data_IF_344882534071
#
_entry.id   IF_344882534071
#
_cell.length_a   1.000
_cell.length_b   1.000
_cell.length_c   1.000
_cell.angle_alpha   90.00
_cell.angle_beta   90.00
_cell.angle_gamma   90.00
#
_symmetry.space_group_name_H-M   'P 1'
#
loop_
_entity.id
_entity.type
_entity.pdbx_description
1 polymer ?
#
# COMPACT_ATOMS: atom_id res chain seq x y z
N UNK A 1 -11.82 3.30 2.67
CA UNK A 1 -12.03 4.32 3.68
C UNK A 1 -13.00 5.48 4.08
N UNK A 2 -12.56 6.27 3.37
CA UNK A 2 -13.71 7.54 2.96
C UNK A 2 -15.12 6.99 2.90
N UNK A 3 -15.08 6.18 2.05
CA UNK A 3 -16.78 6.11 1.05
C UNK A 3 -17.57 5.10 2.19
N UNK A 4 -16.51 4.38 2.93
CA UNK A 4 -17.53 3.40 3.90
C UNK A 4 -17.38 4.64 5.28
N UNK A 5 -16.81 5.48 5.82
CA UNK A 5 -16.99 6.31 6.86
C UNK A 5 -18.20 7.12 6.37
N UNK A 6 -18.71 7.37 5.04
CA UNK A 6 -19.73 8.58 5.05
C UNK A 6 -20.56 7.41 4.07
N UNK A 7 -20.75 5.82 4.48
CA UNK A 7 -22.10 5.34 4.33
C UNK A 7 -22.44 4.99 2.54
N UNK A 8 -21.28 5.21 1.60
CA UNK A 8 -21.66 5.34 0.01
C UNK A 8 -21.03 4.19 -0.17
N UNK A 9 -22.05 3.09 -0.91
CA UNK A 9 -21.91 2.17 -2.20
C UNK A 9 -20.98 2.10 -3.31
N UNK A 10 -20.99 1.38 -3.32
CA UNK A 10 -19.88 1.08 -5.26
C UNK A 10 -18.40 0.24 -5.15
N UNK A 11 -17.80 0.93 -6.37
CA UNK A 11 -16.84 0.37 -6.06
C UNK A 11 -15.65 1.41 -6.32
N UNK A 12 -14.36 1.13 -6.07
CA UNK A 12 -12.68 1.88 -6.56
C UNK A 12 -12.44 0.97 -7.75
N UNK A 13 -11.55 0.67 -8.48
CA UNK A 13 -10.34 0.21 -9.55
C UNK A 13 -9.55 1.10 -9.58
N UNK A 14 -7.97 0.95 -9.86
CA UNK A 14 -7.33 1.09 -10.70
C UNK A 14 -7.20 0.87 -12.28
N UNK A 15 -7.19 1.76 -13.20
CA UNK A 15 -7.41 1.47 -14.53
C UNK A 15 -5.71 2.20 -15.32
N UNK A 16 -4.47 1.60 -14.43
CA UNK A 16 -3.12 2.07 -15.13
C UNK A 16 -2.86 3.67 -14.14
N UNK A 17 -3.35 4.31 -15.22
CA UNK A 17 -2.48 5.73 -14.95
C UNK A 17 -3.91 6.87 -13.84
N UNK A 18 -5.38 6.18 -14.29
CA UNK A 18 -6.46 6.61 -13.46
C UNK A 18 -7.06 5.68 -12.64
N UNK A 19 -7.47 6.53 -12.05
CA UNK A 19 -8.63 5.44 -10.47
C UNK A 19 -9.81 5.77 -11.16
N UNK A 20 -10.62 5.29 -11.09
CA UNK A 20 -12.00 5.32 -11.14
C UNK A 20 -12.89 4.89 -9.44
N UNK A 21 -13.53 5.66 -9.61
CA UNK A 21 -14.53 5.61 -8.76
C UNK A 21 -16.54 5.37 -9.05
N UNK A 22 -16.94 4.48 -8.33
CA UNK A 22 -18.19 4.59 -8.19
C UNK A 22 -19.01 4.93 -6.68
N UNK A 23 -19.80 6.06 -7.43
CA UNK A 23 -20.56 6.16 -5.80
C UNK A 23 -21.58 5.97 -5.79
N UNK A 24 -22.94 5.22 -4.50
CA UNK A 24 -24.01 5.66 -4.58
C UNK A 24 -24.47 6.19 -3.39
N UNK A 25 -25.27 6.82 -3.13
CA UNK A 25 -25.60 7.23 -1.53
C UNK A 25 -25.82 8.66 -0.93
N UNK A 26 -26.29 9.46 -0.41
CA UNK A 26 -26.32 10.68 -0.05
C UNK A 26 -25.53 11.63 0.34
N UNK A 27 -23.85 11.01 0.65
CA UNK A 27 -23.02 11.84 0.86
C UNK A 27 -21.79 12.04 -0.31
N UNK A 28 -22.31 11.57 -1.21
CA UNK A 28 -21.50 11.72 -2.87
C UNK A 28 -20.70 13.36 -2.85
N UNK A 29 -21.21 14.70 -2.69
CA UNK A 29 -20.78 15.73 -2.59
C UNK A 29 -19.50 15.92 -1.60
N UNK A 30 -20.13 15.34 0.06
CA UNK A 30 -19.08 15.79 0.70
C UNK A 30 -18.04 14.15 0.72
N UNK A 31 -18.18 13.46 0.15
CA UNK A 31 -17.15 12.60 -0.75
C UNK A 31 -15.94 13.10 -1.41
N UNK A 32 -16.36 13.90 -2.82
CA UNK A 32 -15.55 14.61 -3.39
C UNK A 32 -15.19 15.90 -2.47
N UNK A 33 -15.94 16.56 -1.58
CA UNK A 33 -15.05 17.47 -0.79
C UNK A 33 -13.87 17.14 -0.45
N UNK A 34 -14.17 15.88 0.77
CA UNK A 34 -13.03 15.46 1.54
C UNK A 34 -11.95 14.89 0.69
N UNK A 35 -12.12 13.75 -0.05
CA UNK A 35 -11.14 12.94 -0.94
C UNK A 35 -9.67 13.82 -1.17
N UNK A 36 -9.92 14.92 -1.73
CA UNK A 36 -8.16 15.88 -1.94
C UNK A 36 -7.89 16.27 -0.17
N UNK A 37 -8.78 16.22 0.65
CA UNK A 37 -8.19 16.35 1.92
C UNK A 37 -7.69 16.02 2.93
N UNK A 38 -7.75 14.54 2.23
CA UNK A 38 -7.87 12.95 3.09
C UNK A 38 -6.98 11.97 2.48
N UNK A 39 -6.02 12.69 1.56
CA UNK A 39 -5.35 11.89 0.79
C UNK A 39 -3.66 11.32 1.98
N UNK A 40 -3.42 9.88 1.39
CA UNK A 40 -2.12 9.70 2.24
C UNK A 40 -1.02 10.65 1.75
N UNK A 41 0.02 10.62 2.85
CA UNK A 41 0.67 11.62 2.47
C UNK A 41 1.11 11.41 1.49
N UNK A 42 1.49 10.33 0.42
CA UNK A 42 2.22 10.73 -1.15
C UNK A 42 1.47 10.66 -2.08
N UNK A 43 0.30 10.52 -2.07
CA UNK A 43 -0.82 10.18 -2.89
C UNK A 43 -0.86 11.59 -3.61
N UNK A 44 -1.68 11.87 -4.92
CA UNK A 44 -1.38 13.48 -5.46
C UNK A 44 -2.83 13.13 -5.97
N UNK A 45 -3.38 13.97 -6.28
CA UNK A 45 -4.48 14.20 -7.60
C UNK A 45 -4.08 15.08 -8.43
N UNK A 46 -4.17 14.77 -9.68
CA UNK A 46 -3.78 15.96 -10.76
C UNK A 46 -4.90 16.48 -11.29
N UNK A 47 -5.89 15.77 -10.98
CA UNK A 47 -7.00 15.95 -12.05
C UNK A 47 -8.18 14.99 -11.55
N UNK A 48 -9.73 15.50 -10.88
CA UNK A 48 -10.81 14.58 -10.95
C UNK A 48 -11.79 15.37 -11.73
N UNK A 49 -12.26 14.35 -12.79
CA UNK A 49 -13.60 14.59 -13.46
C UNK A 49 -15.25 13.60 -12.70
N UNK A 50 -16.32 14.92 -12.51
CA UNK A 50 -17.10 13.80 -12.13
C UNK A 50 -18.05 13.67 -13.20
N UNK A 51 -19.09 12.25 -12.95
CA UNK A 51 -19.59 12.32 -14.03
C UNK A 51 -21.26 12.01 -13.58
N UNK A 52 -22.31 11.87 -13.55
CA UNK A 52 -24.13 11.11 -13.24
C UNK A 52 -24.04 9.85 -14.21
N UNK A 53 -24.01 9.25 -13.63
CA UNK A 53 -24.41 7.94 -14.26
C UNK A 53 -25.86 7.59 -13.31
N UNK A 54 -26.59 6.77 -14.06
CA UNK A 54 -27.81 5.56 -13.62
C UNK A 54 -27.01 5.02 -12.67
N UNK A 55 -27.49 4.53 -11.40
CA UNK A 55 -28.23 3.72 -10.51
C UNK A 55 -28.02 2.22 -10.71
N UNK A 56 -26.79 1.50 -10.35
CA UNK A 56 -26.64 0.08 -10.53
C UNK A 56 -27.19 -0.39 -9.74
N UNK A 57 -27.38 -0.30 -8.11
CA UNK A 57 -27.35 -0.72 -6.90
C UNK A 57 -26.39 -1.77 -5.95
N UNK A 58 -25.48 -1.13 -5.73
CA UNK A 58 -24.60 -1.81 -4.53
C UNK A 58 -25.33 -2.02 -3.43
N UNK A 59 -24.51 -2.99 -2.98
CA UNK A 59 -24.77 -3.36 -1.83
C UNK A 59 -23.98 -2.44 -0.64
N UNK A 60 -22.63 -2.64 -0.77
CA UNK A 60 -21.23 -2.21 -0.17
C UNK A 60 -20.36 -1.82 -1.30
N UNK A 61 -19.46 -0.43 -0.45
CA UNK A 61 -18.07 -0.30 -0.99
C UNK A 61 -17.16 -1.20 -1.16
N UNK A 62 -16.51 -1.40 -2.29
CA UNK A 62 -15.43 -2.55 -2.78
C UNK A 62 -14.35 -2.35 -3.75
N UNK A 63 -13.11 -2.72 -3.34
CA UNK A 63 -12.16 -2.62 -4.03
C UNK A 63 -12.46 -3.46 -5.17
N UNK A 64 -12.37 -3.75 -6.25
CA UNK A 64 -12.24 -4.39 -7.58
C UNK A 64 -10.89 -4.58 -8.30
N UNK A 65 -10.86 -5.64 -9.27
CA UNK A 65 -9.36 -5.65 -9.73
C UNK A 65 -8.87 -4.84 -10.84
N UNK A 66 -7.70 -4.62 -10.77
CA UNK A 66 -7.26 -3.54 -11.76
C UNK A 66 -7.75 -4.25 -12.94
N UNK A 67 -8.34 -3.35 -14.05
CA UNK A 67 -7.99 -3.50 -15.22
C UNK A 67 -6.64 -2.65 -16.25
N UNK A 68 -6.32 -3.19 -17.42
CA UNK A 68 -5.00 -2.94 -18.66
C UNK A 68 -6.12 -2.43 -19.51
N UNK A 69 -7.04 -1.42 -19.10
CA UNK A 69 -7.67 -0.92 -20.29
C UNK A 69 -6.87 0.43 -20.61
N UNK A 70 -6.43 0.63 -19.77
CA UNK A 70 -5.78 1.90 -20.05
C UNK A 70 -3.68 1.95 -20.08
N UNK A 71 -3.40 1.53 -21.17
CA UNK A 71 -2.15 1.48 -21.55
C UNK A 71 -1.49 3.42 -21.10
N UNK A 72 -1.31 3.66 -20.26
CA UNK A 72 -0.51 4.24 -19.63
C UNK A 72 0.44 4.15 -19.16
N UNK A 73 1.69 4.63 -19.51
CA UNK A 73 3.29 4.15 -18.92
C UNK A 73 3.34 4.36 -17.16
N UNK A 74 3.09 2.60 -16.26
CA UNK A 74 3.41 3.49 -15.01
C UNK A 74 4.85 3.61 -14.40
N UNK A 75 4.59 4.99 -13.97
CA UNK A 75 5.58 5.70 -13.40
C UNK A 75 6.06 5.35 -12.24
N UNK A 76 6.93 4.54 -12.25
CA UNK A 76 7.39 4.19 -10.52
C UNK A 76 7.67 5.71 -9.99
N UNK A 77 7.35 6.02 -8.73
CA UNK A 77 7.63 6.99 -7.97
C UNK A 77 9.01 6.78 -7.43
N UNK A 78 9.88 8.05 -7.02
CA UNK A 78 10.91 8.40 -6.40
C UNK A 78 10.69 7.58 -5.10
N UNK A 79 11.62 7.04 -4.38
CA UNK A 79 11.94 6.66 -2.92
C UNK A 79 11.83 7.70 -2.29
N UNK A 80 10.90 7.26 -1.03
CA UNK A 80 10.78 8.16 0.21
C UNK A 80 11.11 7.33 1.33
N UNK A 81 11.27 8.52 2.35
CA UNK A 81 11.87 8.30 3.67
C UNK A 81 11.34 7.61 4.17
N UNK A 82 11.28 6.72 5.03
CA UNK A 82 10.47 5.67 6.33
C UNK A 82 9.42 6.54 6.86
N UNK A 83 8.40 6.59 6.95
CA UNK A 83 7.36 7.16 7.61
C UNK A 83 7.47 7.15 8.84
N UNK A 84 6.80 8.23 9.83
CA UNK A 84 7.05 8.22 10.94
C UNK A 84 6.66 7.02 12.05
N UNK A 85 4.89 6.32 11.60
CA UNK A 85 4.68 5.22 12.12
C UNK A 85 5.87 4.12 11.65
N UNK A 86 6.27 3.67 10.05
CA UNK A 86 7.31 2.81 10.33
C UNK A 86 8.40 2.71 11.15
N UNK A 87 9.27 4.45 11.34
CA UNK A 87 9.94 4.70 12.12
C UNK A 87 9.95 4.25 13.79
N UNK A 88 8.27 4.74 14.21
CA UNK A 88 8.10 4.50 15.80
C UNK A 88 8.17 2.84 15.71
N UNK A 89 7.86 1.89 14.98
CA UNK A 89 7.62 0.45 15.12
C UNK A 89 9.28 0.10 15.70
N UNK A 90 10.00 0.65 14.46
CA UNK A 90 11.19 -0.54 14.56
C UNK A 90 12.18 0.29 15.96
N UNK A 91 11.49 1.67 15.98
CA UNK A 91 12.11 2.08 17.75
C UNK A 91 11.61 0.99 19.16
N UNK A 92 10.36 0.49 18.74
CA UNK A 92 9.59 -0.06 19.82
C UNK A 92 9.75 -1.19 20.21
N UNK A 93 9.99 -1.53 21.26
CA UNK A 93 11.15 -2.75 21.87
C UNK A 93 9.77 -3.71 21.82
N UNK A 94 8.26 -3.16 22.34
CA UNK A 94 7.30 -4.20 21.91
C UNK A 94 6.33 -4.33 20.53
N UNK A 95 6.92 -3.67 19.25
CA UNK A 95 6.42 -4.05 18.20
C UNK A 95 7.49 -5.30 17.59
N UNK A 96 6.52 -6.13 16.90
CA UNK A 96 7.17 -7.55 16.12
C UNK A 96 8.65 -7.36 14.96
N UNK A 97 8.24 -5.74 14.82
CA UNK A 97 9.30 -5.07 13.72
C UNK A 97 10.75 -4.12 14.40
N UNK A 98 10.84 -4.54 15.74
CA UNK A 98 11.70 -3.64 16.54
C UNK A 98 12.90 -4.20 16.04
N UNK A 99 13.94 -3.22 15.61
CA UNK A 99 15.32 -3.46 14.98
C UNK A 99 14.80 -4.14 13.65
N UNK A 100 13.84 -4.30 12.93
CA UNK A 100 14.03 -4.66 11.78
C UNK A 100 13.71 -3.47 10.38
N UNK A 101 15.00 -3.13 9.42
CA UNK A 101 15.20 -2.26 8.88
C UNK A 101 14.34 -2.13 7.77
N UNK A 102 14.38 -3.50 7.10
CA UNK A 102 13.18 -3.64 6.15
C UNK A 102 11.77 -3.40 6.34
N UNK A 103 11.05 -2.36 7.34
CA UNK A 103 10.21 -2.09 7.45
C UNK A 103 9.23 -1.18 6.45
N UNK A 104 7.93 -1.29 5.94
CA UNK A 104 7.52 -0.43 5.40
C UNK A 104 5.81 -1.08 5.39
N UNK A 105 5.05 0.47 4.29
CA UNK A 105 3.90 0.41 4.53
C UNK A 105 3.51 1.11 3.04
N UNK A 106 2.00 1.40 2.74
CA UNK A 106 1.88 2.30 1.58
C UNK A 106 2.16 3.65 2.27
N UNK A 107 1.89 4.27 3.13
CA UNK A 107 2.57 5.54 3.44
C UNK A 107 4.25 5.72 2.81
N UNK A 108 4.78 4.79 3.21
CA UNK A 108 6.16 5.13 2.80
C UNK A 108 6.57 4.68 1.24
N UNK A 109 5.39 4.37 0.41
CA UNK A 109 5.30 3.95 -1.19
C UNK A 109 6.28 2.86 -1.75
N UNK A 110 6.39 2.87 -2.84
CA UNK A 110 7.11 1.89 -3.22
C UNK A 110 8.71 1.83 -3.15
N UNK A 111 9.38 0.83 -3.01
CA UNK A 111 10.53 0.36 -3.04
C UNK A 111 11.54 0.32 -4.48
N UNK A 112 11.91 1.54 -4.88
CA UNK A 112 12.40 1.27 -6.51
C UNK A 112 14.01 0.13 -6.41
N UNK A 113 14.56 -0.22 -5.33
CA UNK A 113 15.48 -1.37 -5.02
C UNK A 113 14.71 -2.91 -5.14
N UNK A 114 13.58 -3.26 -4.70
CA UNK A 114 13.19 -4.27 -5.29
C UNK A 114 12.00 -4.21 -6.30
N UNK A 115 12.03 -3.75 -7.28
CA UNK A 115 11.23 -3.46 -8.53
C UNK A 115 11.86 -4.53 -9.20
N UNK A 116 11.38 -4.97 -9.89
CA UNK A 116 12.08 -6.25 -11.07
C UNK A 116 10.87 -5.88 -12.41
N UNK A 117 10.04 -5.04 -12.37
CA UNK A 117 9.26 -5.08 -13.37
C UNK A 117 7.69 -4.09 -12.96
N UNK A 118 7.06 -3.80 -13.88
CA UNK A 118 6.17 -2.90 -13.66
C UNK A 118 4.69 -3.69 -14.47
N UNK A 119 3.97 -3.28 -13.63
CA UNK A 119 3.25 -2.84 -12.32
C UNK A 119 4.02 -3.32 -11.30
N UNK A 120 3.63 -2.23 -10.32
CA UNK A 120 4.43 -2.21 -9.09
C UNK A 120 3.43 -3.44 -8.55
N UNK A 121 3.35 -4.93 -8.46
CA UNK A 121 3.25 -5.79 -7.83
C UNK A 121 3.80 -6.24 -7.18
N UNK A 122 3.27 -7.47 -6.04
CA UNK A 122 4.54 -8.21 -5.25
C UNK A 122 5.36 -9.30 -6.18
N UNK A 123 4.46 -9.95 -6.52
CA UNK A 123 4.95 -10.86 -8.12
C UNK A 123 6.08 -10.66 -9.08
N UNK A 124 6.18 -9.46 -9.10
CA UNK A 124 6.59 -8.16 -9.49
C UNK A 124 7.75 -7.55 -9.22
N UNK A 125 8.28 -7.96 -7.48
CA UNK A 125 9.45 -7.94 -7.09
C UNK A 125 10.32 -8.42 -6.59
N UNK A 126 11.54 -8.62 -6.10
CA UNK A 126 12.68 -9.77 -5.25
C UNK A 126 12.29 -10.24 -4.09
N UNK A 127 10.70 -9.31 -3.60
CA UNK A 127 10.05 -9.45 -2.58
C UNK A 127 8.95 -10.86 -2.71
N UNK A 128 8.80 -11.44 -3.86
CA UNK A 128 8.45 -12.74 -4.37
C UNK A 128 8.49 -13.62 -3.35
N UNK A 129 10.21 -13.82 -3.33
CA UNK A 129 11.21 -14.39 -2.92
C UNK A 129 10.48 -14.72 -1.23
N UNK A 130 10.07 -13.97 -0.69
CA UNK A 130 9.47 -13.93 0.82
C UNK A 130 8.14 -14.12 0.74
N UNK A 131 7.64 -15.30 1.52
CA UNK A 131 6.09 -15.39 1.47
C UNK A 131 6.10 -14.73 2.66
N UNK A 132 4.50 -14.39 2.56
CA UNK A 132 4.31 -13.55 4.28
C UNK A 132 4.04 -14.88 4.94
N UNK A 133 4.13 -14.38 6.39
CA UNK A 133 3.94 -14.67 7.40
C UNK A 133 2.62 -15.21 7.87
N UNK A 134 1.38 -15.47 8.52
CA UNK A 134 0.21 -15.18 8.39
C UNK A 134 0.21 -13.67 9.39
N UNK A 135 1.36 -13.01 10.17
CA UNK A 135 0.41 -11.79 10.62
C UNK A 135 0.80 -10.61 9.50
N UNK A 136 1.26 -10.75 8.55
CA UNK A 136 1.85 -10.04 7.65
C UNK A 136 0.88 -10.08 6.39
N UNK A 137 0.55 -11.66 5.91
CA UNK A 137 -0.80 -11.69 5.25
C UNK A 137 -2.10 -11.05 5.84
N UNK A 138 -2.48 -11.22 7.20
CA UNK A 138 -3.69 -10.55 7.22
C UNK A 138 -3.39 -9.09 7.15
N UNK A 139 -2.12 -7.88 8.05
CA UNK A 139 -1.76 -7.14 7.31
C UNK A 139 -2.20 -6.39 5.89
N UNK A 140 -1.36 -7.61 4.98
CA UNK A 140 -1.97 -7.14 3.66
C UNK A 140 -3.17 -7.21 2.82
N UNK A 141 -3.42 -7.99 3.75
CA UNK A 141 -5.17 -8.75 3.16
C UNK A 141 -6.27 -7.52 3.71
N UNK A 142 -6.17 -7.02 4.73
CA UNK A 142 -7.21 -5.97 5.41
C UNK A 142 -6.95 -4.35 5.25
N UNK A 143 -8.35 -4.19 4.31
CA UNK A 143 -8.38 -2.94 3.55
C UNK A 143 -8.38 -1.77 4.52
N UNK A 144 -8.53 -1.48 5.33
CA UNK A 144 -8.46 -0.79 6.92
C UNK A 144 -6.78 -0.40 7.19
N UNK A 145 -6.04 -1.62 7.39
CA UNK A 145 -4.68 -1.64 7.46
C UNK A 145 -3.69 -0.56 6.19
N UNK A 146 -2.66 0.08 7.37
CA UNK A 146 -1.72 0.46 6.35
C UNK A 146 -1.06 0.23 5.54
N UNK A 147 -1.10 -1.60 5.46
CA UNK A 147 -0.10 -2.13 4.82
C UNK A 147 -0.72 -3.05 3.83
N UNK A 148 -2.49 -2.43 3.70
CA UNK A 148 -3.03 -2.92 2.65
C UNK A 148 -2.15 -3.29 1.24
N UNK A 149 -2.44 -3.97 0.55
CA UNK A 149 -1.52 -4.33 -0.75
C UNK A 149 -0.17 -3.34 -0.52
N UNK A 150 0.59 -3.33 0.58
CA UNK A 150 1.76 -3.12 0.55
C UNK A 150 3.07 -4.01 0.11
N UNK A 151 3.39 -4.01 -1.14
CA UNK A 151 4.00 -4.64 -1.71
C UNK A 151 5.30 -5.89 -1.30
N UNK A 152 6.14 -4.08 -0.91
CA UNK A 152 7.31 -4.74 -0.09
C UNK A 152 6.95 -5.01 1.76
N UNK A 153 5.91 -5.16 2.25
CA UNK A 153 5.90 -5.23 3.88
C UNK A 153 6.55 -7.17 3.64
N UNK A 154 6.71 -6.27 5.03
CA UNK A 154 7.87 -8.19 5.41
C UNK A 154 7.69 -8.04 7.21
N UNK A 155 8.49 -9.16 7.69
CA UNK A 155 8.85 -8.67 9.09
C UNK A 155 9.84 -9.51 8.86
N UNK A 156 10.87 -9.75 10.57
CA UNK A 156 11.92 -10.67 11.15
C UNK A 156 11.50 -12.15 10.62
N UNK A 157 10.35 -12.38 10.66
CA UNK A 157 9.83 -13.92 10.85
C UNK A 157 9.84 -13.88 9.01
N UNK A 158 9.40 -13.66 7.96
CA UNK A 158 9.26 -13.16 6.61
C UNK A 158 9.73 -12.50 5.94
N UNK A 159 10.55 -11.69 5.99
CA UNK A 159 11.11 -10.83 4.99
C UNK A 159 12.84 -11.11 5.10
N UNK A 160 13.60 -10.19 3.80
CA UNK A 160 15.28 -10.55 4.20
C UNK A 160 16.26 -10.20 5.46
N UNK A 161 16.99 -11.13 5.89
CA UNK A 161 17.64 -11.03 6.80
C UNK A 161 19.00 -10.67 6.35
N UNK A 162 19.34 -9.43 7.85
CA UNK A 162 20.62 -8.94 8.00
C UNK A 162 21.46 -9.98 8.24
N UNK A 163 23.02 -9.57 7.50
CA UNK A 163 24.10 -10.45 8.24
C UNK A 163 25.50 -9.36 8.48
N UNK A 164 25.78 -9.41 9.34
CA UNK A 164 27.40 -8.81 9.62
C UNK A 164 28.48 -9.74 9.28
N UNK A 165 29.35 -9.05 8.17
CA UNK A 165 30.51 -10.19 7.85
C UNK A 165 31.58 -9.42 8.74
N UNK A 166 32.71 -10.30 9.07
CA UNK A 166 33.79 -9.64 9.33
C UNK A 166 35.06 -10.36 8.42
N UNK A 167 35.66 -10.02 6.84
CA UNK A 167 36.30 -10.84 6.79
C UNK A 167 35.33 -11.41 5.47
N UNK A 168 35.23 -13.27 5.99
CA UNK A 168 34.42 -14.13 5.72
C UNK A 168 33.85 -14.75 6.79
N UNK A 169 33.92 -14.52 7.86
CA UNK A 169 33.50 -14.65 9.08
C UNK A 169 32.02 -14.04 9.58
N UNK A 170 31.17 -14.39 9.33
CA UNK A 170 29.79 -14.21 10.10
C UNK A 170 29.91 -13.68 11.38
N UNK A 171 29.38 -12.59 11.86
CA UNK A 171 29.45 -11.95 13.41
C UNK A 171 27.96 -12.11 14.13
N UNK A 172 27.72 -13.26 14.58
CA UNK A 172 26.39 -12.53 15.58
C UNK A 172 26.45 -11.49 16.26
N UNK A 173 25.75 -10.52 15.77
CA UNK A 173 25.53 -9.59 16.63
C UNK A 173 24.11 -9.47 16.97
N UNK A 174 23.93 -9.14 18.46
CA UNK A 174 22.37 -9.21 18.55
C UNK A 174 22.13 -7.98 18.44
N UNK A 175 22.62 -6.91 17.97
CA UNK A 175 22.50 -5.78 17.63
C UNK A 175 22.96 -5.30 16.39
N UNK A 176 22.09 -5.62 14.94
CA UNK A 176 22.73 -5.80 13.19
C UNK A 176 22.60 -3.68 13.59
#
# INVERSE_FOLDING_TARGET
RLAKDLNLNGYVRNLGNVVEIILEGDNIDLFIDRLPKELPPIAKIDSMKTEDIAREGFDDFTIIESSDEFSGVSVIPPDIAICDSCLNEIRNPKDRRYKYPFNACTDCGPRFTVIDSVPYDRVRTSMDEFPLCNSCLKEYSEPLNRRYHGEAICCSDCGPQMKIYKGSEEIDSDNP
#
